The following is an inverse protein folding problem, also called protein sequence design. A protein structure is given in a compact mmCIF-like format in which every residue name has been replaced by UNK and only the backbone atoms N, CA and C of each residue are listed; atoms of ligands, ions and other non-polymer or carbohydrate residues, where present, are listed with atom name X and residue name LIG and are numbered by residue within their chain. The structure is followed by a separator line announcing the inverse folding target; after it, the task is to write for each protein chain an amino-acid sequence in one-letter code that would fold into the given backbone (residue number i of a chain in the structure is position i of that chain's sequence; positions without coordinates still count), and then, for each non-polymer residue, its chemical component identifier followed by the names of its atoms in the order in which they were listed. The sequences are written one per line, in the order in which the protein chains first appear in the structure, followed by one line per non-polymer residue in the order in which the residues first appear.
data_IF_432829756505
#
_entry.id   IF_432829756505
#
_cell.length_a   1.000
_cell.length_b   1.000
_cell.length_c   1.000
_cell.angle_alpha   90.00
_cell.angle_beta   90.00
_cell.angle_gamma   90.00
#
_symmetry.space_group_name_H-M   'P 1'
#
loop_
_entity.id
_entity.type
_entity.pdbx_description
1 polymer ?
#
# COMPACT_ATOMS: atom_id res chain seq x y z
N UNK A 1 -18.44 -16.17 -33.34
CA UNK A 1 -18.66 -15.24 -32.71
C UNK A 1 -16.85 -14.85 -33.24
N UNK A 2 -16.59 -13.38 -33.83
CA UNK A 2 -15.60 -12.99 -34.17
C UNK A 2 -14.70 -12.65 -32.87
N UNK A 3 -13.25 -13.03 -32.98
CA UNK A 3 -12.45 -12.79 -31.88
C UNK A 3 -12.34 -11.74 -31.35
N UNK A 4 -12.54 -9.95 -32.04
CA UNK A 4 -12.58 -8.96 -32.66
C UNK A 4 -13.90 -8.60 -31.53
N UNK A 5 -15.10 -9.11 -32.31
CA UNK A 5 -16.19 -8.57 -31.43
C UNK A 5 -15.71 -9.06 -29.47
N UNK A 6 -15.54 -10.09 -30.00
CA UNK A 6 -15.63 -10.50 -28.14
C UNK A 6 -14.45 -9.52 -27.21
N UNK A 7 -13.59 -9.39 -28.01
CA UNK A 7 -12.08 -8.59 -26.96
C UNK A 7 -12.41 -6.84 -27.26
N UNK A 8 -13.52 -6.18 -28.31
CA UNK A 8 -13.70 -5.22 -28.03
C UNK A 8 -14.98 -5.40 -26.67
N UNK A 9 -15.89 -5.96 -27.11
CA UNK A 9 -17.30 -6.00 -26.21
C UNK A 9 -16.14 -6.07 -24.72
N UNK A 10 -15.17 -7.12 -24.63
CA UNK A 10 -14.90 -7.04 -23.28
C UNK A 10 -13.84 -6.41 -22.22
N UNK A 11 -13.36 -4.95 -24.08
CA UNK A 11 -12.64 -4.23 -23.38
C UNK A 11 -12.89 -2.67 -22.84
N UNK A 12 -14.69 -3.11 -23.59
CA UNK A 12 -15.09 -1.67 -23.02
C UNK A 12 -16.25 -1.69 -22.25
N UNK A 13 -17.21 -3.40 -22.05
CA UNK A 13 -18.32 -3.41 -21.31
C UNK A 13 -17.71 -2.84 -19.80
N UNK A 14 -16.62 -3.64 -19.15
CA UNK A 14 -16.36 -3.46 -17.65
C UNK A 14 -16.05 -1.94 -17.47
N UNK A 15 -15.38 -1.81 -18.61
CA UNK A 15 -14.94 -0.43 -17.76
C UNK A 15 -15.69 0.72 -18.00
N UNK A 16 -17.08 0.69 -18.98
CA UNK A 16 -18.17 1.43 -19.48
C UNK A 16 -19.17 1.22 -18.68
N UNK A 17 -19.41 0.17 -17.94
CA UNK A 17 -20.01 -0.55 -16.51
C UNK A 17 -19.84 0.61 -15.45
N UNK A 18 -18.54 0.36 -15.06
CA UNK A 18 -17.70 0.75 -13.29
C UNK A 18 -17.82 2.49 -13.36
N UNK A 19 -17.83 3.20 -15.22
CA UNK A 19 -17.27 4.33 -15.07
C UNK A 19 -19.07 5.16 -14.85
N UNK A 20 -20.11 4.35 -15.54
CA UNK A 20 -21.66 4.40 -15.63
C UNK A 20 -21.92 4.74 -14.34
N UNK A 21 -21.68 3.25 -13.29
CA UNK A 21 -21.82 3.01 -12.39
C UNK A 21 -21.35 4.03 -10.96
N UNK A 22 -19.95 4.84 -11.38
CA UNK A 22 -19.72 5.79 -10.06
C UNK A 22 -20.38 6.87 -9.96
N UNK A 23 -21.32 7.65 -10.59
CA UNK A 23 -22.39 8.17 -9.74
C UNK A 23 -23.07 7.67 -8.43
N UNK A 24 -23.18 6.07 -8.59
CA UNK A 24 -24.04 5.79 -7.98
C UNK A 24 -23.41 5.08 -7.03
N UNK A 25 -22.24 4.31 -7.20
CA UNK A 25 -21.66 3.55 -5.96
C UNK A 25 -20.45 3.49 -5.68
N UNK A 26 -19.70 4.52 -4.67
CA UNK A 26 -18.57 5.15 -4.60
C UNK A 26 -17.02 3.98 -4.05
N UNK A 27 -17.47 3.04 -4.69
CA UNK A 27 -16.61 1.64 -5.05
C UNK A 27 -15.81 1.79 -5.60
N UNK A 28 -15.54 2.63 -7.00
CA UNK A 28 -14.39 2.77 -8.18
C UNK A 28 -13.04 2.82 -7.45
N UNK A 29 -12.27 1.94 -7.66
CA UNK A 29 -11.09 1.76 -7.26
C UNK A 29 -10.27 1.38 -9.03
N UNK A 30 -9.05 1.82 -8.98
CA UNK A 30 -8.02 1.32 -10.61
C UNK A 30 -7.69 0.24 -10.90
N UNK A 31 -7.92 -0.72 -9.77
CA UNK A 31 -7.61 -1.91 -9.87
C UNK A 31 -8.46 -2.87 -10.81
N UNK A 32 -9.63 -2.01 -10.65
CA UNK A 32 -11.18 -2.57 -11.65
C UNK A 32 -10.40 -2.57 -13.15
N UNK A 33 -9.51 -1.74 -13.35
CA UNK A 33 -9.73 -1.35 -14.74
C UNK A 33 -8.68 -2.77 -15.22
N UNK A 34 -7.92 -2.96 -14.65
CA UNK A 34 -6.91 -4.38 -14.50
C UNK A 34 -8.17 -5.41 -15.43
N UNK A 35 -9.23 -5.74 -15.28
CA UNK A 35 -10.29 -6.73 -15.72
C UNK A 35 -10.23 -6.43 -17.44
N UNK A 36 -10.23 -5.27 -17.65
CA UNK A 36 -9.93 -5.00 -19.60
C UNK A 36 -8.61 -5.22 -20.12
N UNK A 37 -7.49 -5.46 -18.88
CA UNK A 37 -5.97 -5.58 -19.24
C UNK A 37 -5.95 -6.53 -20.56
N UNK A 38 -6.52 -7.62 -20.66
CA UNK A 38 -6.06 -8.99 -21.38
C UNK A 38 -7.16 -8.84 -22.53
N UNK A 39 -8.68 -7.79 -22.62
CA UNK A 39 -9.39 -7.90 -23.97
C UNK A 39 -8.27 -6.54 -24.60
N UNK A 40 -7.80 -5.45 -24.25
CA UNK A 40 -6.98 -4.69 -24.53
C UNK A 40 -5.41 -5.27 -25.43
N UNK A 41 -5.21 -5.89 -24.71
CA UNK A 41 -3.78 -7.02 -25.27
C UNK A 41 -3.73 -7.79 -26.52
N UNK A 42 -5.48 -7.86 -26.66
CA UNK A 42 -5.95 -8.85 -27.96
C UNK A 42 -6.16 -7.59 -28.87
N UNK A 43 -6.33 -6.90 -28.68
CA UNK A 43 -7.18 -5.82 -29.46
C UNK A 43 -5.35 -5.35 -29.95
N UNK A 44 -5.03 -4.93 -29.25
CA UNK A 44 -3.18 -4.48 -29.66
C UNK A 44 -2.83 -5.34 -30.32
N UNK A 45 -2.92 -6.89 -30.45
CA UNK A 45 -2.17 -7.62 -31.33
C UNK A 45 -2.79 -7.72 -32.26
N UNK A 46 -4.57 -7.81 -32.40
CA UNK A 46 -4.88 -7.54 -33.52
C UNK A 46 -4.39 -6.85 -34.81
N UNK A 47 -4.10 -5.75 -34.32
CA UNK A 47 -3.72 -4.12 -34.60
C UNK A 47 -2.46 -4.66 -35.33
N UNK A 48 -1.58 -4.66 -34.57
CA UNK A 48 -0.05 -5.88 -34.95
C UNK A 48 -0.29 -6.25 -35.91
N UNK A 49 -0.86 -7.34 -36.09
CA UNK A 49 -1.42 -8.42 -37.15
C UNK A 49 -1.87 -7.77 -37.95
N UNK A 50 -2.68 -6.58 -38.76
CA UNK A 50 -2.92 -6.00 -39.12
C UNK A 50 -2.26 -5.07 -40.20
N UNK A 51 -1.36 -4.29 -39.48
CA UNK A 51 -0.21 -4.06 -40.05
C UNK A 51 0.43 -4.54 -40.27
N UNK A 52 0.96 -5.63 -39.81
CA UNK A 52 1.93 -6.93 -40.26
C UNK A 52 1.57 -7.43 -41.81
N UNK A 53 0.52 -7.36 -42.24
CA UNK A 53 -0.43 -7.61 -43.57
C UNK A 53 -0.82 -6.68 -44.47
N UNK A 54 -0.37 -5.86 -44.42
CA UNK A 54 -0.20 -4.37 -45.72
C UNK A 54 0.19 -4.60 -46.33
N UNK A 55 -0.59 -4.47 -47.81
CA UNK A 55 -0.14 -4.43 -49.25
C UNK A 55 1.61 -3.95 -49.60
N UNK A 56 1.83 -3.53 -49.00
CA UNK A 56 3.29 -3.31 -48.74
C UNK A 56 4.35 -3.72 -47.95
N UNK A 57 4.85 -5.41 -47.61
CA UNK A 57 5.43 -6.15 -46.99
C UNK A 57 6.30 -5.56 -45.92
N UNK A 58 7.35 -5.05 -46.96
CA UNK A 58 8.55 -4.03 -45.79
C UNK A 58 7.72 -3.43 -44.85
N UNK A 59 6.94 -2.24 -45.69
CA UNK A 59 6.35 -1.37 -44.45
C UNK A 59 5.90 -1.74 -43.55
N UNK A 60 4.76 -2.57 -43.87
CA UNK A 60 4.07 -3.70 -42.77
C UNK A 60 4.75 -3.76 -41.66
N UNK A 61 5.79 -4.71 -41.78
CA UNK A 61 6.69 -5.41 -40.59
C UNK A 61 7.09 -4.58 -39.63
N UNK A 62 7.89 -3.43 -40.47
CA UNK A 62 8.05 -2.07 -39.59
C UNK A 62 7.11 -1.12 -38.90
N UNK A 63 5.74 -1.36 -40.07
CA UNK A 63 4.92 -0.33 -38.44
C UNK A 63 4.80 -1.48 -37.75
N UNK A 64 4.46 -2.62 -37.89
CA UNK A 64 4.23 -3.92 -36.61
C UNK A 64 5.33 -3.75 -35.58
N UNK A 65 6.37 -3.70 -36.14
CA UNK A 65 7.86 -4.12 -35.51
C UNK A 65 8.03 -2.37 -34.30
N UNK A 66 7.54 -1.31 -34.87
CA UNK A 66 7.56 -0.09 -34.10
C UNK A 66 6.47 0.05 -32.99
N UNK A 67 5.47 -0.41 -33.68
CA UNK A 67 4.00 -0.49 -32.58
C UNK A 67 4.45 -1.29 -31.83
N UNK A 68 5.13 -2.44 -31.44
CA UNK A 68 5.53 -3.01 -30.83
C UNK A 68 6.36 -2.40 -29.66
N UNK A 69 6.93 -2.34 -30.39
CA UNK A 69 8.35 -1.43 -29.40
C UNK A 69 7.48 -0.31 -28.23
N UNK A 70 6.83 0.47 -29.44
CA UNK A 70 6.11 1.59 -28.82
C UNK A 70 5.17 1.25 -27.40
N UNK A 71 4.39 -0.15 -27.67
CA UNK A 71 3.52 -0.45 -26.44
C UNK A 71 4.90 -1.21 -25.43
N UNK A 72 6.07 -1.67 -26.04
CA UNK A 72 6.97 -1.64 -24.72
C UNK A 72 7.92 -0.71 -24.25
N UNK A 73 7.84 0.43 -24.62
CA UNK A 73 8.60 1.71 -24.70
C UNK A 73 6.93 2.22 -22.84
N UNK A 74 6.06 1.99 -23.38
CA UNK A 74 4.96 2.79 -22.82
C UNK A 74 5.16 1.88 -21.52
N UNK A 75 5.30 0.86 -22.10
CA UNK A 75 4.99 -0.21 -20.49
C UNK A 75 6.30 0.52 -19.43
N UNK A 76 7.29 0.52 -19.94
CA UNK A 76 8.23 1.06 -18.85
C UNK A 76 8.57 1.95 -17.83
N UNK A 77 7.66 3.08 -17.75
CA UNK A 77 7.49 3.75 -16.62
C UNK A 77 6.48 3.09 -15.50
N UNK A 78 5.54 2.43 -16.17
CA UNK A 78 4.28 1.52 -14.91
C UNK A 78 5.22 0.73 -14.50
N UNK A 79 6.00 -0.08 -15.15
CA UNK A 79 6.43 -1.55 -14.56
C UNK A 79 8.05 -0.90 -13.78
N UNK A 80 8.67 0.49 -13.76
CA UNK A 80 8.97 0.76 -12.90
C UNK A 80 8.50 1.27 -11.72
N UNK A 81 7.65 2.15 -11.71
CA UNK A 81 7.09 2.42 -10.61
C UNK A 81 6.28 1.17 -9.76
N UNK A 82 5.80 -0.05 -9.83
CA UNK A 82 5.40 -1.02 -9.74
C UNK A 82 6.51 -2.19 -8.79
N UNK A 83 7.63 -1.83 -8.98
CA UNK A 83 8.78 -2.44 -8.89
C UNK A 83 9.87 -1.53 -7.68
N UNK A 84 9.83 -0.47 -7.38
CA UNK A 84 10.41 0.33 -6.26
C UNK A 84 10.19 0.06 -4.86
N UNK A 85 10.72 -0.02 -4.34
CA UNK A 85 11.31 -0.14 -2.68
C UNK A 85 9.38 0.23 -2.18
N UNK A 86 8.96 1.39 -2.85
CA UNK A 86 7.69 2.12 -2.01
C UNK A 86 6.81 1.97 -3.31
N UNK A 87 6.56 0.67 -3.95
CA UNK A 87 6.10 0.49 -4.97
C UNK A 87 4.44 0.32 -4.26
N UNK A 88 4.20 -0.05 -3.24
CA UNK A 88 2.73 -0.51 -2.38
C UNK A 88 2.26 0.69 -1.53
N UNK A 89 1.70 1.43 -1.84
CA UNK A 89 0.87 2.78 -1.59
C UNK A 89 2.08 3.75 -0.97
N UNK A 90 3.58 4.15 -1.13
CA UNK A 90 4.30 4.60 -0.50
C UNK A 90 4.81 3.75 0.46
N UNK A 91 4.27 2.80 0.84
CA UNK A 91 4.28 2.39 1.96
C UNK A 91 6.25 1.98 2.75
N UNK A 92 6.91 2.30 3.44
CA UNK A 92 8.25 2.22 4.20
C UNK A 92 8.48 1.09 4.50
N UNK A 93 7.45 0.20 5.12
CA UNK A 93 7.40 -0.83 5.66
C UNK A 93 8.86 -1.46 6.47
N UNK A 94 9.77 -1.85 4.93
CA UNK A 94 10.77 -2.26 5.41
C UNK A 94 12.19 -1.29 6.19
N UNK A 95 11.85 0.00 6.01
CA UNK A 95 12.68 0.99 6.62
C UNK A 95 11.58 1.03 8.40
N UNK A 96 10.51 1.31 8.39
CA UNK A 96 10.49 1.34 9.57
C UNK A 96 10.88 -0.56 10.49
N UNK A 97 10.59 -1.43 9.93
CA UNK A 97 11.24 -2.60 10.57
C UNK A 97 12.95 -2.48 10.64
N UNK A 98 13.92 -2.26 9.69
CA UNK A 98 15.35 -1.95 10.13
C UNK A 98 15.30 -0.58 11.22
N UNK A 99 14.55 0.56 10.87
CA UNK A 99 14.95 1.59 12.12
C UNK A 99 14.44 1.02 13.36
N UNK A 100 13.43 0.39 13.53
CA UNK A 100 13.21 -0.53 15.07
C UNK A 100 13.94 -1.43 15.32
N UNK A 101 14.59 -2.69 14.35
CA UNK A 101 15.41 -2.78 15.07
C UNK A 101 16.90 -2.83 15.15
N UNK A 102 17.47 -1.87 14.53
CA UNK A 102 18.49 -0.99 15.21
C UNK A 102 18.53 -0.17 16.78
N UNK A 103 16.98 0.60 16.57
CA UNK A 103 17.30 1.12 17.64
C UNK A 103 16.58 0.87 18.70
N UNK A 104 15.67 0.02 18.81
CA UNK A 104 14.42 -0.49 20.29
C UNK A 104 15.25 -1.63 20.93
N UNK A 105 15.18 -1.14 22.25
CA UNK A 105 15.94 -1.66 23.19
C UNK A 105 14.79 -2.96 23.91
N UNK A 106 15.40 -4.04 24.31
CA UNK A 106 13.99 -4.88 25.45
C UNK A 106 13.56 -3.99 26.13
N UNK A 107 12.21 -4.00 26.14
CA UNK A 107 11.44 -3.61 27.27
C UNK A 107 10.71 -2.10 26.90
N UNK A 108 11.06 -1.93 25.26
CA UNK A 108 9.88 -0.63 24.86
C UNK A 108 9.01 -1.17 24.45
N UNK A 109 8.21 -0.04 24.48
CA UNK A 109 6.58 -0.46 23.59
C UNK A 109 6.59 0.12 22.22
N UNK A 110 5.57 -0.54 21.87
CA UNK A 110 5.45 0.27 20.47
C UNK A 110 3.65 0.60 20.62
N UNK A 111 3.42 1.64 19.80
CA UNK A 111 2.38 1.76 18.50
C UNK A 111 2.25 2.38 17.52
N UNK A 112 1.17 1.68 16.90
CA UNK A 112 1.06 1.64 15.04
C UNK A 112 0.23 2.62 15.17
N UNK A 113 -0.23 3.98 14.09
CA UNK A 113 -1.67 4.76 13.56
C UNK A 113 -2.63 3.93 13.40
N UNK A 114 -3.62 3.45 14.06
CA UNK A 114 -5.28 2.85 13.22
C UNK A 114 -5.78 3.49 12.66
N UNK A 115 -5.94 4.82 12.38
CA UNK A 115 -6.49 6.01 11.86
C UNK A 115 -6.19 5.71 10.14
N UNK A 116 -5.58 4.88 9.64
CA UNK A 116 -5.61 4.75 8.10
C UNK A 116 -6.33 3.61 7.77
N UNK A 117 -6.45 3.26 6.58
CA UNK A 117 -7.43 2.62 5.94
C UNK A 117 -6.79 0.60 6.56
N UNK A 118 -7.18 -0.46 6.69
CA UNK A 118 -6.39 -1.53 7.28
C UNK A 118 -5.59 -1.86 6.23
N UNK A 119 -5.53 -1.66 4.94
CA UNK A 119 -4.04 -2.05 3.55
C UNK A 119 -2.98 -0.76 3.53
N UNK A 120 -3.30 -0.17 5.02
CA UNK A 120 -1.87 1.03 4.93
C UNK A 120 -2.21 1.07 6.34
N UNK A 121 -2.01 0.49 7.05
CA UNK A 121 -1.45 0.56 8.94
C UNK A 121 -0.08 0.25 8.28
N UNK A 122 0.28 1.37 9.41
CA UNK A 122 2.25 1.63 9.76
C UNK A 122 2.18 -0.50 10.80
N UNK A 123 1.19 -0.64 11.13
CA UNK A 123 1.45 -2.36 11.64
C UNK A 123 1.83 -3.31 10.93
N UNK A 124 0.97 -3.23 9.79
CA UNK A 124 1.75 -4.03 8.78
C UNK A 124 3.28 -4.12 8.26
N UNK A 125 3.90 -3.68 9.33
CA UNK A 125 5.63 -3.40 9.03
C UNK A 125 6.16 -4.50 10.14
N UNK A 126 5.20 -4.48 11.13
CA UNK A 126 5.72 -5.71 11.61
C UNK A 126 4.89 -6.93 11.69
N UNK A 127 3.83 -7.37 10.73
CA UNK A 127 3.45 -8.28 10.61
C UNK A 127 3.98 -9.39 9.33
N UNK A 128 4.94 -8.56 8.16
CA UNK A 128 6.00 -8.53 7.29
C UNK A 128 6.88 -9.41 8.08
N UNK A 129 7.50 -8.60 8.99
CA UNK A 129 8.80 -8.56 9.47
C UNK A 129 8.53 -8.51 11.01
N UNK A 130 7.81 -9.82 11.67
CA UNK A 130 7.69 -10.13 13.15
C UNK A 130 9.44 -10.01 14.03
N UNK A 131 10.41 -10.20 13.06
CA UNK A 131 11.99 -10.52 13.96
C UNK A 131 12.57 -9.34 14.25
N UNK A 132 12.33 -8.34 13.06
CA UNK A 132 12.84 -6.82 13.29
C UNK A 132 12.31 -6.23 14.49
N UNK A 133 10.80 -6.30 15.21
CA UNK A 133 10.40 -5.97 16.16
C UNK A 133 10.43 -6.84 17.81
N UNK A 134 11.29 -7.86 17.78
CA UNK A 134 11.55 -8.74 19.23
C UNK A 134 11.60 -7.96 20.13
N UNK A 135 12.17 -6.78 20.17
CA UNK A 135 12.57 -5.71 21.59
C UNK A 135 11.42 -5.21 21.75
N UNK A 136 10.01 -5.20 21.25
CA UNK A 136 9.19 -3.92 21.71
C UNK A 136 8.32 -5.06 22.12
N UNK A 137 6.68 -4.51 22.70
CA UNK A 137 5.77 -4.92 23.20
C UNK A 137 5.13 -4.32 21.93
N UNK A 138 4.08 -4.45 21.61
CA UNK A 138 2.88 -4.01 20.71
C UNK A 138 1.59 -3.49 21.95
N UNK A 139 1.53 -2.07 22.09
CA UNK A 139 0.83 -1.76 23.55
C UNK A 139 -0.78 -1.79 22.79
N UNK A 140 -1.13 -2.12 21.75
CA UNK A 140 -2.39 -1.54 21.19
C UNK A 140 -3.02 -2.77 20.42
N UNK A 141 -2.03 -4.08 20.07
CA UNK A 141 -2.43 -5.20 19.91
C UNK A 141 -3.51 -5.60 20.71
N UNK A 142 -5.16 -6.47 20.20
CA UNK A 142 -6.40 -6.60 20.72
C UNK A 142 -6.51 -7.95 20.50
N UNK A 143 -6.22 -8.11 19.21
CA UNK A 143 -6.61 -9.73 18.62
C UNK A 143 -5.37 -9.73 17.10
N UNK A 144 -5.15 -10.58 16.95
CA UNK A 144 -4.23 -10.61 15.93
C UNK A 144 -5.24 -11.06 14.63
N UNK A 145 -5.07 -10.74 13.54
CA UNK A 145 -5.60 -10.93 12.11
C UNK A 145 -5.74 -12.63 12.01
N UNK A 146 -5.07 -13.17 12.64
CA UNK A 146 -5.04 -14.94 12.59
C UNK A 146 -6.08 -15.75 13.27
N UNK A 147 -6.68 -14.82 14.21
CA UNK A 147 -7.38 -15.11 15.47
C UNK A 147 -8.76 -13.89 15.58
N UNK A 148 -8.76 -13.42 14.44
CA UNK A 148 -9.80 -12.45 14.31
C UNK A 148 -10.86 -13.17 13.56
N UNK A 149 -12.04 -12.19 13.43
CA UNK A 149 -13.23 -12.88 12.25
C UNK A 149 -12.59 -11.53 11.06
N UNK A 150 -11.83 -10.16 11.24
CA UNK A 150 -11.64 -9.95 10.42
C UNK A 150 -9.92 -10.21 9.59
N UNK A 151 -9.60 -9.41 8.61
CA UNK A 151 -9.00 -9.66 7.93
C UNK A 151 -7.60 -8.88 8.03
N UNK A 152 -7.17 -7.86 8.96
CA UNK A 152 -6.87 -7.07 10.02
C UNK A 152 -6.79 -7.47 11.50
N UNK A 153 -5.86 -6.47 12.71
CA UNK A 153 -5.61 -6.85 13.62
C UNK A 153 -6.48 -6.06 13.91
N UNK A 154 -7.51 -6.36 15.24
CA UNK A 154 -7.85 -5.72 15.96
C UNK A 154 -7.49 -5.13 17.19
N UNK A 155 -7.39 -3.38 17.52
CA UNK A 155 -6.23 -2.72 18.44
C UNK A 155 -7.48 -1.86 19.50
N UNK A 156 -6.75 -1.50 20.64
CA UNK A 156 -7.17 -0.73 21.31
C UNK A 156 -6.76 0.63 21.18
N UNK A 157 -7.48 1.58 21.62
CA UNK A 157 -7.16 2.66 21.50
C UNK A 157 -6.10 2.99 22.86
N UNK A 158 -5.22 4.34 23.16
CA UNK A 158 -4.29 4.24 23.73
C UNK A 158 -5.13 4.62 25.44
N UNK A 159 -6.38 5.16 25.52
CA UNK A 159 -6.80 5.43 26.89
C UNK A 159 -7.21 4.24 27.50
N UNK A 160 -8.07 3.00 26.65
CA UNK A 160 -8.16 1.74 26.82
C UNK A 160 -6.64 1.16 27.21
N UNK A 161 -6.20 0.89 26.28
CA UNK A 161 -4.98 -0.02 27.23
C UNK A 161 -4.11 0.62 27.79
N UNK A 162 -4.07 1.85 28.38
CA UNK A 162 -3.28 2.34 29.58
C UNK A 162 -4.22 2.17 30.80
N UNK A 163 -5.62 2.43 30.38
CA UNK A 163 -6.48 1.47 31.86
C UNK A 163 -6.19 0.56 31.75
N UNK A 164 -5.62 -0.91 31.09
CA UNK A 164 -5.27 -2.16 30.91
C UNK A 164 -4.37 -2.04 32.06
N UNK A 165 -3.23 -1.12 31.91
CA UNK A 165 -2.08 -1.70 32.51
C UNK A 165 -0.79 -1.77 31.55
N UNK A 166 -1.40 -1.71 30.31
CA UNK A 166 -0.42 -1.71 29.19
C UNK A 166 0.95 -1.06 29.21
N UNK A 167 0.92 0.18 29.41
CA UNK A 167 2.11 1.15 29.71
C UNK A 167 2.73 1.17 30.67
N UNK A 168 2.17 0.29 31.73
CA UNK A 168 2.79 0.03 33.12
C UNK A 168 4.24 -0.34 33.33
N UNK A 169 5.27 0.33 33.29
CA UNK A 169 6.78 -0.10 33.49
C UNK A 169 7.18 -0.21 31.56
N UNK A 170 7.09 0.90 31.13
CA UNK A 170 7.01 1.29 29.79
C UNK A 170 7.73 2.79 30.18
N UNK A 171 8.82 2.43 29.69
CA UNK A 171 9.79 3.98 29.59
C UNK A 171 9.84 4.58 28.62
N UNK A 172 9.90 3.88 27.45
CA UNK A 172 9.78 3.81 25.89
C UNK A 172 9.26 3.29 25.19
N UNK A 173 8.42 4.38 24.44
CA UNK A 173 7.14 4.37 23.23
C UNK A 173 7.76 4.46 21.89
N UNK A 174 7.91 3.59 20.90
CA UNK A 174 8.28 4.19 19.92
C UNK A 174 6.62 3.93 18.91
N UNK A 175 6.58 5.24 18.37
CA UNK A 175 5.21 5.62 17.40
C UNK A 175 5.47 5.47 16.02
N UNK A 176 5.00 4.90 15.56
CA UNK A 176 4.98 4.87 13.59
C UNK A 176 3.54 5.58 13.55
N UNK A 177 3.51 6.87 13.15
CA UNK A 177 2.10 7.19 12.15
C UNK A 177 2.26 7.12 10.58
N UNK A 178 1.32 6.99 9.95
CA UNK A 178 1.27 6.95 8.41
C UNK A 178 1.08 8.63 8.21
N UNK A 179 2.36 8.51 6.78
CA UNK A 179 2.31 10.39 6.29
C UNK A 179 1.73 9.86 4.96
N UNK A 180 0.79 10.77 4.66
CA UNK A 180 0.23 10.48 3.14
C UNK A 180 0.20 12.03 2.60
N UNK A 181 0.70 12.29 1.60
CA UNK A 181 1.19 13.72 1.07
C UNK A 181 1.49 14.56 1.57
N UNK A 182 2.60 14.24 2.54
CA UNK A 182 3.36 15.51 3.72
C UNK A 182 2.51 15.92 4.76
N UNK A 183 1.11 15.18 4.88
CA UNK A 183 0.48 15.11 6.20
C UNK A 183 0.46 13.92 6.54
N UNK A 184 1.13 14.04 8.13
CA UNK A 184 0.98 13.45 9.19
C UNK A 184 -0.30 13.08 9.78
N UNK A 185 -0.03 11.92 10.43
CA UNK A 185 -1.38 11.68 10.83
C UNK A 185 -1.13 11.84 12.73
N UNK A 186 -1.81 12.23 13.56
CA UNK A 186 -1.54 12.97 15.04
C UNK A 186 -2.03 11.83 15.73
N UNK A 187 -2.20 10.68 14.87
CA UNK A 187 -3.34 9.56 15.94
C UNK A 187 -2.58 9.11 17.22
N UNK A 188 -3.04 9.63 18.64
CA UNK A 188 -3.30 9.37 19.43
C UNK A 188 -1.73 10.17 20.56
N UNK A 189 -1.13 10.87 19.93
CA UNK A 189 -0.19 11.64 20.30
C UNK A 189 -0.66 12.16 21.49
N UNK A 190 -1.20 13.23 21.70
CA UNK A 190 -2.02 13.76 22.12
C UNK A 190 -2.16 13.11 23.95
N UNK A 191 -2.64 11.66 23.51
CA UNK A 191 -3.29 10.54 24.46
C UNK A 191 -1.83 10.01 25.41
N UNK A 192 -0.73 9.92 24.03
CA UNK A 192 0.74 9.74 24.90
C UNK A 192 1.20 10.48 25.87
N UNK A 193 0.96 11.92 25.50
CA UNK A 193 1.48 13.30 26.25
C UNK A 193 0.43 13.19 27.51
N UNK A 194 -0.40 12.97 27.50
CA UNK A 194 -1.13 13.24 28.77
C UNK A 194 -1.02 11.93 29.95
N UNK A 195 -0.13 10.96 29.21
CA UNK A 195 0.72 9.83 29.89
C UNK A 195 1.78 10.06 30.24
N UNK A 196 2.32 11.68 30.18
CA UNK A 196 3.68 12.13 30.74
C UNK A 196 4.88 11.78 29.99
N UNK A 197 4.76 11.16 28.53
CA UNK A 197 5.16 11.02 27.40
C UNK A 197 5.75 12.21 26.72
N UNK A 198 7.01 12.63 26.38
CA UNK A 198 7.17 13.21 25.63
C UNK A 198 8.19 12.81 23.93
N UNK A 199 7.93 13.63 23.52
CA UNK A 199 9.00 12.99 21.72
C UNK A 199 10.71 13.41 22.29
N UNK A 200 11.28 12.74 22.04
CA UNK A 200 12.49 12.60 22.06
C UNK A 200 13.12 12.42 20.94
N UNK A 201 12.90 11.48 20.00
CA UNK A 201 13.57 11.39 18.53
C UNK A 201 12.30 11.35 17.23
N UNK A 202 13.06 11.70 16.47
CA UNK A 202 11.81 11.84 14.83
C UNK A 202 12.67 11.26 14.15
N UNK A 203 12.35 10.68 13.06
CA UNK A 203 12.85 10.43 11.73
C UNK A 203 11.21 10.55 10.52
N UNK A 204 11.72 11.30 10.51
CA UNK A 204 10.64 11.06 8.66
C UNK A 204 11.35 10.03 7.51
N UNK A 205 10.20 8.98 7.10
CA UNK A 205 10.43 8.12 6.19
C UNK A 205 9.66 8.63 5.16
N UNK A 206 9.72 7.74 3.87
CA UNK A 206 8.81 8.29 2.73
C UNK A 206 7.29 7.84 2.88
N UNK A 207 6.68 7.43 3.41
CA UNK A 207 5.40 6.79 3.84
C UNK A 207 4.78 6.67 5.18
N UNK A 208 6.30 6.95 6.66
CA UNK A 208 5.56 6.93 7.63
C UNK A 208 6.53 8.13 8.66
N UNK A 209 6.49 8.55 9.81
CA UNK A 209 7.09 8.98 10.93
C UNK A 209 7.49 8.74 11.71
N UNK A 210 8.62 7.93 12.43
CA UNK A 210 9.28 7.03 13.32
C UNK A 210 9.01 8.25 14.30
N UNK A 211 8.70 8.11 15.72
CA UNK A 211 8.70 9.11 16.81
C UNK A 211 9.40 7.89 17.96
N UNK A 212 10.24 8.40 18.86
CA UNK A 212 10.28 8.20 19.71
C UNK A 212 9.90 8.71 21.33
N UNK A 213 9.05 8.42 22.02
CA UNK A 213 8.60 9.16 23.67
C UNK A 213 9.33 8.56 24.57
N UNK A 214 9.67 8.70 25.66
CA UNK A 214 10.50 8.89 26.71
C UNK A 214 9.34 9.28 27.90
N UNK A 215 9.68 8.26 29.17
CA UNK A 215 8.88 9.41 30.41
C UNK A 215 9.95 9.98 31.02
#
# INVERSE_FOLDING_TARGET
MRLETVALSWMVLPMGILIAASPLVSGYTARYGTFSAPAVAIVMALGVQRLARLPRPRLGVVLAAVSVAAVVIAAVPVAALQRGPYAKNQSDWNDIAAYISAHAVPGDGIVFDDGARPSQRTRLAKATDPTAFRNVTDLLLKTPFQKSYTWYDQTYGIPRASGMGRFDGVDRVWVVELKFAGVEDTWGLEQLQSLGYHETRRVDGAGSVILLYER
#
